data_IF_915588557087
#
_entry.id   IF_915588557087
#
_cell.length_a   1.000
_cell.length_b   1.000
_cell.length_c   1.000
_cell.angle_alpha   90.00
_cell.angle_beta   90.00
_cell.angle_gamma   90.00
#
_symmetry.space_group_name_H-M   'P 1'
#
loop_
_entity.id
_entity.type
_entity.pdbx_description
1 polymer ?
#
# COMPACT_ATOMS: atom_id res chain seq x y z
N UNK A 1 -26.26 1.05 19.30
CA UNK A 1 -24.95 0.63 19.23
C UNK A 1 -24.35 1.99 18.90
N UNK A 2 -22.93 2.36 19.32
CA UNK A 2 -22.28 3.78 18.83
C UNK A 2 -21.14 2.58 18.01
N UNK A 3 -21.06 2.79 16.69
CA UNK A 3 -20.07 2.28 16.07
C UNK A 3 -18.45 2.54 16.40
N UNK A 4 -17.60 2.21 16.88
CA UNK A 4 -16.12 2.85 17.14
C UNK A 4 -15.69 3.03 15.77
N UNK A 5 -14.64 3.92 15.99
CA UNK A 5 -13.82 4.25 14.68
C UNK A 5 -12.85 3.84 15.00
N UNK A 6 -11.93 3.40 14.26
CA UNK A 6 -10.72 2.57 13.94
C UNK A 6 -9.86 3.64 12.92
N UNK A 7 -8.56 3.83 13.28
CA UNK A 7 -7.80 4.55 12.70
C UNK A 7 -6.52 3.56 12.37
N UNK A 8 -6.36 3.41 11.38
CA UNK A 8 -5.25 2.75 10.22
C UNK A 8 -4.34 3.60 9.78
N UNK A 9 -2.80 3.18 10.30
CA UNK A 9 -2.01 4.31 9.17
C UNK A 9 -1.75 3.26 7.89
N UNK A 10 -1.36 3.92 7.49
CA UNK A 10 -0.77 3.76 6.21
C UNK A 10 0.90 3.67 5.91
N UNK A 11 1.02 2.55 5.24
CA UNK A 11 2.31 2.42 4.97
C UNK A 11 2.67 2.87 3.66
N UNK A 12 4.13 3.46 3.41
CA UNK A 12 4.60 3.93 2.23
C UNK A 12 5.48 2.99 1.71
N UNK A 13 5.21 2.60 0.56
CA UNK A 13 6.08 1.89 0.07
C UNK A 13 7.34 2.11 -1.36
N UNK A 14 8.42 2.51 -1.71
CA UNK A 14 8.47 2.61 -3.44
C UNK A 14 9.27 1.26 -3.98
N UNK A 15 8.79 0.85 -4.93
CA UNK A 15 8.89 -0.47 -5.61
C UNK A 15 9.10 0.14 -7.22
N UNK A 16 10.28 -0.50 -7.43
CA UNK A 16 11.08 -0.27 -8.96
C UNK A 16 10.70 -1.67 -10.18
N UNK A 17 9.57 -1.06 -11.25
CA UNK A 17 9.42 -2.12 -12.07
C UNK A 17 9.93 -1.92 -14.06
N UNK A 18 10.56 -3.11 -13.76
CA UNK A 18 10.80 -3.03 -15.46
C UNK A 18 10.14 -3.15 -16.18
N UNK A 19 10.17 -2.37 -17.19
CA UNK A 19 9.03 -2.19 -18.50
C UNK A 19 9.16 -2.70 -19.74
N UNK A 20 10.65 -3.72 -19.65
CA UNK A 20 11.26 -4.03 -20.99
C UNK A 20 11.25 -5.57 -20.87
N UNK A 21 11.77 -6.26 -19.11
CA UNK A 21 11.58 -7.28 -19.02
C UNK A 21 10.73 -7.98 -18.04
N UNK A 22 9.19 -7.51 -18.42
CA UNK A 22 8.57 -8.22 -17.68
C UNK A 22 8.51 -9.49 -16.35
N UNK A 23 10.02 -10.49 -16.82
CA UNK A 23 9.91 -11.18 -15.88
C UNK A 23 10.82 -10.77 -14.51
N UNK A 24 11.22 -9.66 -14.60
CA UNK A 24 11.72 -9.63 -13.61
C UNK A 24 10.71 -9.10 -12.42
N UNK A 25 11.16 -9.31 -11.54
CA UNK A 25 10.35 -9.12 -10.29
C UNK A 25 10.29 -7.36 -9.77
N UNK A 26 9.40 -7.00 -9.77
CA UNK A 26 9.40 -5.91 -8.91
C UNK A 26 10.58 -5.69 -7.70
N UNK A 27 10.95 -4.77 -7.49
CA UNK A 27 11.81 -4.82 -6.20
C UNK A 27 11.60 -3.51 -5.50
N UNK A 28 11.70 -3.60 -4.14
CA UNK A 28 11.76 -2.41 -3.46
C UNK A 28 12.90 -1.45 -4.07
N UNK A 29 12.44 0.18 -3.38
CA UNK A 29 13.45 0.45 -4.34
C UNK A 29 14.88 0.73 -3.19
N UNK A 30 15.16 0.43 -2.20
CA UNK A 30 16.63 0.57 -2.16
C UNK A 30 17.30 -1.08 -2.41
N UNK A 31 16.08 -2.19 -2.41
CA UNK A 31 16.33 -3.25 -3.16
C UNK A 31 17.01 -3.34 -4.08
N UNK A 32 16.48 -2.32 -5.34
CA UNK A 32 17.40 -2.43 -6.26
C UNK A 32 18.50 -1.41 -6.43
N UNK A 33 18.59 -0.11 -5.70
CA UNK A 33 20.28 0.41 -5.48
C UNK A 33 21.16 -0.41 -4.60
N UNK A 34 21.02 -1.69 -3.89
CA UNK A 34 21.63 -2.48 -3.45
C UNK A 34 22.63 -3.27 -4.49
N UNK A 35 21.26 -3.70 -5.11
CA UNK A 35 21.67 -5.01 -6.03
C UNK A 35 22.38 -4.20 -6.94
N UNK A 36 21.35 -3.51 -8.19
CA UNK A 36 22.41 -2.30 -8.93
C UNK A 36 23.89 -1.65 -9.08
N UNK A 37 23.27 -0.96 -8.19
CA UNK A 37 24.64 -0.24 -7.35
C UNK A 37 24.25 1.36 -7.77
N UNK A 38 23.41 1.81 -9.45
CA UNK A 38 22.79 2.88 -9.24
C UNK A 38 21.45 3.05 -9.39
N UNK A 39 21.09 4.58 -9.38
CA UNK A 39 19.70 4.40 -9.39
C UNK A 39 18.73 4.09 -10.60
N UNK A 40 17.56 3.54 -10.01
CA UNK A 40 16.31 3.35 -11.58
C UNK A 40 16.51 4.43 -12.24
N UNK A 41 16.73 3.98 -13.86
CA UNK A 41 16.43 5.54 -15.01
C UNK A 41 15.32 5.05 -15.99
N UNK A 42 14.60 5.93 -16.34
CA UNK A 42 13.97 5.91 -17.31
C UNK A 42 14.60 5.91 -19.20
N UNK A 43 13.94 5.08 -20.12
CA UNK A 43 12.51 4.59 -20.28
C UNK A 43 12.01 3.11 -19.51
N UNK A 44 13.49 2.02 -19.05
CA UNK A 44 13.85 0.84 -19.00
C UNK A 44 12.46 0.75 -17.68
N UNK A 45 12.89 1.47 -16.64
CA UNK A 45 12.55 1.06 -14.97
C UNK A 45 11.83 2.66 -14.65
N UNK A 46 10.63 1.93 -13.94
CA UNK A 46 9.82 2.84 -13.05
C UNK A 46 9.76 2.80 -11.83
N UNK A 47 9.65 3.82 -11.09
CA UNK A 47 9.34 4.38 -9.78
C UNK A 47 7.78 4.30 -9.56
N UNK A 48 7.12 3.27 -8.69
CA UNK A 48 5.76 3.58 -8.09
C UNK A 48 6.07 3.43 -6.98
N UNK A 49 4.95 4.52 -6.28
CA UNK A 49 5.02 4.67 -4.82
C UNK A 49 3.34 3.75 -4.90
N UNK A 50 3.42 2.77 -3.62
CA UNK A 50 2.17 2.14 -2.98
C UNK A 50 2.17 2.81 -1.81
N UNK A 51 0.56 2.83 -1.61
CA UNK A 51 0.09 3.07 -0.26
C UNK A 51 -0.59 2.16 0.29
N UNK A 52 -0.12 1.10 1.30
CA UNK A 52 -0.57 0.31 1.86
C UNK A 52 -1.18 0.10 3.04
N UNK A 53 -1.92 -0.50 3.95
CA UNK A 53 -2.43 -0.95 5.11
C UNK A 53 -2.75 -2.37 5.62
N UNK A 54 -2.53 -2.78 7.05
CA UNK A 54 -3.02 -3.68 7.14
C UNK A 54 -4.28 -3.54 7.79
N UNK A 55 -5.75 -4.26 7.10
CA UNK A 55 -7.18 -3.87 7.74
C UNK A 55 -7.13 -4.66 8.84
N UNK A 56 -7.74 -3.65 9.88
CA UNK A 56 -7.30 -4.44 11.43
C UNK A 56 -8.97 -5.91 11.41
N UNK A 57 -9.70 -6.12 10.49
CA UNK A 57 -10.80 -7.26 10.50
C UNK A 57 -10.25 -8.45 10.16
N UNK A 58 -9.16 -8.61 8.98
CA UNK A 58 -9.13 -9.82 8.24
C UNK A 58 -7.72 -9.67 8.17
N UNK A 59 -7.06 -9.38 8.45
CA UNK A 59 -5.24 -8.96 8.62
C UNK A 59 -4.46 -8.97 7.68
N UNK A 60 -5.47 -8.70 6.79
CA UNK A 60 -4.84 -8.69 4.99
C UNK A 60 -3.65 -7.16 4.64
N UNK A 61 -3.52 -7.28 3.94
CA UNK A 61 -2.28 -6.34 3.51
C UNK A 61 -3.07 -5.85 2.35
N UNK A 62 -3.28 -4.67 2.04
CA UNK A 62 -4.33 -3.70 0.91
C UNK A 62 -4.20 -2.76 0.61
N UNK A 63 -3.92 -2.60 -0.89
CA UNK A 63 -3.66 -1.34 -0.61
C UNK A 63 -5.02 0.21 -0.47
N UNK A 64 -4.02 1.00 0.23
CA UNK A 64 -5.06 2.13 0.54
C UNK A 64 -6.21 2.40 -0.48
N UNK A 65 -5.86 2.47 -1.86
CA UNK A 65 -6.71 2.64 -2.64
C UNK A 65 -7.88 1.68 -2.76
N UNK A 66 -8.14 0.36 -2.28
CA UNK A 66 -8.97 -0.79 -2.22
C UNK A 66 -9.99 -0.30 -0.83
N UNK A 67 -9.05 0.12 -0.19
CA UNK A 67 -10.09 0.41 1.38
C UNK A 67 -11.57 1.43 0.70
N UNK A 68 -11.61 2.78 0.08
CA UNK A 68 -12.38 3.14 -0.60
C UNK A 68 -14.00 2.30 -1.31
N UNK A 69 -13.56 0.56 -0.83
CA UNK A 69 -14.33 -0.10 -1.73
C UNK A 69 -15.43 -1.01 -0.86
N UNK A 70 -14.84 -0.90 0.30
CA UNK A 70 -15.05 -1.49 1.35
C UNK A 70 -16.43 -0.46 2.68
N UNK A 71 -17.02 -1.59 2.52
CA UNK A 71 -18.46 -1.04 3.44
C UNK A 71 -18.17 -0.66 4.68
N UNK A 72 -17.00 -0.75 5.57
CA UNK A 72 -16.90 -0.15 6.75
C UNK A 72 -15.90 1.03 6.69
N UNK A 73 -15.47 1.37 4.70
CA UNK A 73 -14.56 2.89 4.93
C UNK A 73 -15.38 4.13 5.71
N UNK A 74 -14.59 4.93 6.40
CA UNK A 74 -15.85 6.25 6.37
C UNK A 74 -14.74 6.93 5.60
N UNK A 75 -13.25 7.68 5.47
CA UNK A 75 -12.58 8.50 4.94
C UNK A 75 -11.15 8.23 4.91
N UNK A 76 -10.34 8.66 4.01
CA UNK A 76 -8.94 9.12 4.29
C UNK A 76 -8.55 10.05 4.77
N UNK A 77 -7.70 10.67 5.77
CA UNK A 77 -7.19 11.71 6.28
C UNK A 77 -5.24 11.43 6.07
N UNK A 78 -4.82 12.47 5.65
CA UNK A 78 -3.61 12.74 5.64
C UNK A 78 -3.29 11.23 4.97
N UNK A 79 -2.24 10.17 5.84
CA UNK A 79 -1.38 8.70 6.22
C UNK A 79 -2.55 7.75 6.89
N UNK A 80 -3.93 8.16 6.95
CA UNK A 80 -4.54 7.10 8.36
C UNK A 80 -6.03 6.76 6.92
N UNK A 81 -6.41 5.64 7.25
CA UNK A 81 -7.91 5.10 7.12
C UNK A 81 -8.53 5.11 8.14
N UNK A 82 -9.64 5.61 8.18
CA UNK A 82 -11.02 5.59 9.36
C UNK A 82 -12.07 4.54 8.52
N UNK A 83 -12.36 3.83 9.80
CA UNK A 83 -13.18 3.00 9.54
C UNK A 83 -13.71 2.17 10.48
N UNK A 84 -15.17 2.09 10.36
CA UNK A 84 -16.22 1.01 11.32
C UNK A 84 -15.82 -0.15 11.98
N UNK A 85 -15.57 0.03 12.49
CA UNK A 85 -15.08 -1.76 13.55
C UNK A 85 -16.72 -2.67 12.97
N UNK A 86 -16.61 -3.89 12.58
CA UNK A 86 -17.70 -4.81 12.82
C UNK A 86 -17.25 -5.36 14.53
N UNK A 87 -18.56 -5.17 15.72
CA UNK A 87 -18.66 -5.57 16.72
C UNK A 87 -18.72 -7.33 16.13
N UNK A 88 -18.20 -7.99 16.62
CA UNK A 88 -18.41 -9.77 16.87
C UNK A 88 -19.46 -9.86 17.88
N UNK A 89 -20.22 -10.31 17.53
CA UNK A 89 -21.55 -11.24 18.02
C UNK A 89 -20.89 -12.24 18.95
#
# INVERSE_FOLDING_TARGET
MQATIREVPIRKLKIVVDLENPLNPALIYEDFREKYGEEPKPPRYKVLNLELLVCPEDQNVILASECSKCPRFIRRRNDNIYCKETAML
#
